data_IF_858161760900
#
_entry.id   IF_858161760900
#
_cell.length_a   1.000
_cell.length_b   1.000
_cell.length_c   1.000
_cell.angle_alpha   90.00
_cell.angle_beta   90.00
_cell.angle_gamma   90.00
#
_symmetry.space_group_name_H-M   'P 1'
#
loop_
_entity.id
_entity.type
_entity.pdbx_description
1 polymer ?
#
# COMPACT_ATOMS: atom_id res chain seq x y z
N UNK A 1 18.10 12.22 -23.93
CA UNK A 1 17.97 12.57 -22.13
C UNK A 1 17.42 11.16 -21.11
N UNK A 2 18.90 11.65 -20.13
CA UNK A 2 18.82 10.70 -18.80
C UNK A 2 17.89 10.73 -17.88
N UNK A 3 16.37 10.56 -18.01
CA UNK A 3 15.62 10.57 -16.97
C UNK A 3 15.87 9.00 -16.67
N UNK A 4 16.40 8.31 -15.42
CA UNK A 4 16.26 7.47 -14.66
C UNK A 4 15.15 7.15 -14.49
N UNK A 5 14.29 5.90 -14.24
CA UNK A 5 12.58 5.94 -14.11
C UNK A 5 12.85 6.06 -12.38
N UNK A 6 11.68 5.85 -12.27
CA UNK A 6 11.56 5.88 -10.25
C UNK A 6 11.66 5.20 -9.95
N UNK A 7 11.94 5.08 -8.42
CA UNK A 7 12.51 4.20 -7.92
C UNK A 7 11.37 4.05 -6.72
N UNK A 8 11.15 2.60 -6.69
CA UNK A 8 9.56 2.41 -5.93
C UNK A 8 10.68 1.24 -5.04
N UNK A 9 10.23 1.43 -3.72
CA UNK A 9 9.80 0.33 -2.37
C UNK A 9 9.08 -0.39 -2.49
N UNK A 10 8.75 -1.93 -2.87
CA UNK A 10 8.54 -2.58 -2.47
C UNK A 10 8.11 -3.20 -1.07
N UNK A 11 7.64 -2.65 0.05
CA UNK A 11 8.16 -3.15 1.18
C UNK A 11 6.89 -4.49 1.40
N UNK A 12 8.01 -5.41 2.29
CA UNK A 12 7.00 -6.80 2.58
C UNK A 12 7.97 -8.17 2.60
N UNK A 13 7.72 -9.14 2.80
CA UNK A 13 8.69 -10.22 3.20
C UNK A 13 8.06 -11.44 1.86
N UNK A 14 9.15 -11.57 0.79
CA UNK A 14 8.79 -11.85 -0.73
C UNK A 14 9.07 -13.31 -0.23
N UNK A 15 7.81 -13.99 -1.09
CA UNK A 15 7.95 -15.10 -0.64
C UNK A 15 6.91 -15.62 -2.29
N UNK A 16 7.53 -16.77 -2.43
CA UNK A 16 6.83 -17.51 -3.77
C UNK A 16 5.44 -18.21 -3.34
N UNK A 17 5.14 -17.89 -2.06
CA UNK A 17 3.45 -18.76 -1.64
C UNK A 17 2.60 -17.48 -1.56
N UNK A 18 3.24 -16.08 -1.66
CA UNK A 18 1.80 -14.94 -2.02
C UNK A 18 2.01 -14.96 -3.59
N UNK A 19 0.26 -15.18 -3.63
CA UNK A 19 0.46 -14.84 -5.30
C UNK A 19 0.43 -13.57 -5.68
N UNK A 20 0.13 -12.18 -4.54
CA UNK A 20 0.65 -11.09 -5.15
C UNK A 20 2.06 -10.75 -5.57
N UNK A 21 2.92 -11.17 -4.59
CA UNK A 21 4.31 -11.09 -4.70
C UNK A 21 5.04 -12.04 -6.04
N UNK A 22 4.32 -12.87 -6.77
CA UNK A 22 4.88 -13.70 -7.90
C UNK A 22 3.96 -13.12 -9.08
N UNK A 23 3.29 -12.23 -8.95
CA UNK A 23 2.35 -11.30 -9.94
C UNK A 23 3.24 -9.92 -10.02
N UNK A 24 3.96 -9.64 -9.18
CA UNK A 24 4.04 -8.06 -9.42
C UNK A 24 5.15 -7.95 -10.60
N UNK A 25 6.41 -8.60 -10.73
CA UNK A 25 7.44 -8.78 -11.53
C UNK A 25 6.65 -7.95 -12.88
N UNK A 26 5.47 -9.37 -13.53
CA UNK A 26 4.74 -9.13 -14.65
C UNK A 26 4.12 -7.52 -14.99
N UNK A 27 3.45 -7.78 -13.84
CA UNK A 27 2.62 -6.32 -13.70
C UNK A 27 3.51 -5.01 -13.93
N UNK A 28 4.33 -4.79 -13.22
CA UNK A 28 5.69 -4.18 -13.52
C UNK A 28 6.22 -4.05 -15.12
N UNK A 29 6.57 -5.03 -15.69
CA UNK A 29 6.58 -5.55 -17.09
C UNK A 29 5.67 -4.98 -18.10
N UNK A 30 4.45 -5.39 -18.03
CA UNK A 30 3.07 -4.45 -18.95
C UNK A 30 3.30 -3.50 -18.27
N UNK A 31 2.93 -2.74 -17.40
CA UNK A 31 3.04 -0.91 -17.08
C UNK A 31 4.49 -0.54 -17.82
N UNK A 32 5.85 -0.87 -17.98
CA UNK A 32 6.91 -0.44 -18.59
C UNK A 32 6.37 -0.59 -20.28
N UNK A 33 5.85 -1.66 -20.50
CA UNK A 33 5.57 -2.10 -22.12
C UNK A 33 4.29 -1.46 -22.92
N UNK A 34 3.26 -1.27 -21.96
CA UNK A 34 1.93 -0.87 -22.26
C UNK A 34 1.72 0.20 -22.33
N UNK A 35 2.21 1.03 -21.42
CA UNK A 35 1.37 2.12 -20.45
C UNK A 35 2.62 3.11 -20.46
N UNK A 36 4.26 2.62 -20.87
CA UNK A 36 5.07 3.36 -21.19
C UNK A 36 5.62 3.94 -19.56
N UNK A 37 5.19 3.22 -18.57
CA UNK A 37 5.56 4.09 -17.20
C UNK A 37 6.37 2.38 -16.92
N UNK A 38 7.82 3.55 -16.57
CA UNK A 38 8.88 2.61 -15.71
C UNK A 38 8.92 2.80 -14.61
N UNK A 39 8.86 1.65 -13.61
CA UNK A 39 9.56 1.72 -12.45
C UNK A 39 10.95 1.18 -12.00
N UNK A 40 11.26 1.71 -11.44
CA UNK A 40 12.79 0.67 -11.04
C UNK A 40 12.36 0.43 -9.86
N UNK A 41 11.60 -0.82 -9.70
CA UNK A 41 11.52 -1.34 -8.19
C UNK A 41 12.70 -2.11 -7.24
N UNK A 42 12.96 -2.25 -6.19
CA UNK A 42 13.38 -2.76 -4.83
C UNK A 42 12.76 -2.84 -3.95
N UNK A 43 13.26 -4.88 -3.41
CA UNK A 43 11.88 -5.29 -2.59
C UNK A 43 12.47 -5.14 -1.34
N UNK A 44 12.40 -4.76 -0.22
CA UNK A 44 12.77 -4.33 1.05
C UNK A 44 12.16 -5.44 1.92
N UNK A 45 13.10 -6.27 2.76
CA UNK A 45 11.87 -7.19 3.70
C UNK A 45 11.43 -5.90 5.16
N UNK A 46 10.51 -6.79 5.52
CA UNK A 46 10.15 -5.52 6.55
C UNK A 46 11.00 -5.25 7.86
N UNK A 47 11.68 -6.79 8.01
CA UNK A 47 13.13 -6.53 8.99
C UNK A 47 13.96 -5.22 8.52
N UNK A 48 14.43 -5.15 7.18
CA UNK A 48 15.13 -3.69 6.74
C UNK A 48 14.49 -2.48 7.22
N UNK A 49 13.57 -2.42 7.09
CA UNK A 49 12.59 -1.30 7.25
C UNK A 49 12.41 -0.92 8.47
N UNK A 50 12.58 -1.76 9.51
CA UNK A 50 12.43 -1.07 10.88
C UNK A 50 13.33 -0.54 11.28
N UNK A 51 12.19 0.86 12.04
CA UNK A 51 13.26 1.69 12.82
C UNK A 51 14.49 2.19 11.85
N UNK A 52 13.97 1.89 10.43
CA UNK A 52 15.52 2.76 9.38
C UNK A 52 14.82 3.74 8.48
N UNK A 53 14.06 5.32 8.84
CA UNK A 53 13.45 5.75 7.70
C UNK A 53 14.71 6.21 6.55
N UNK A 54 16.18 6.06 6.63
CA UNK A 54 17.23 5.82 5.91
C UNK A 54 17.17 4.78 4.95
N UNK A 55 16.34 3.86 5.06
CA UNK A 55 16.72 2.71 4.33
C UNK A 55 15.59 2.64 3.13
N UNK A 56 14.40 3.71 3.39
CA UNK A 56 13.73 4.27 2.32
C UNK A 56 13.46 5.27 1.78
N UNK A 57 14.79 6.24 2.45
CA UNK A 57 15.18 7.37 1.98
C UNK A 57 15.67 7.45 0.46
N UNK A 58 15.07 8.32 -0.16
CA UNK A 58 15.65 8.28 -1.92
C UNK A 58 14.57 7.46 -2.50
N UNK A 59 13.84 6.72 -2.13
CA UNK A 59 12.51 6.25 -2.96
C UNK A 59 11.64 7.34 -3.39
N UNK A 60 11.23 7.06 -4.85
CA UNK A 60 10.08 8.11 -4.94
C UNK A 60 8.87 7.64 -4.92
N UNK A 61 8.48 6.03 -4.73
CA UNK A 61 7.19 5.92 -3.56
C UNK A 61 7.80 4.46 -2.84
N UNK A 62 6.66 4.29 -2.01
CA UNK A 62 6.76 2.82 -1.04
C UNK A 62 5.26 2.39 -2.03
N UNK A 63 5.17 1.11 -1.84
CA UNK A 63 4.41 0.40 -2.01
C UNK A 63 4.36 -0.81 -1.15
N UNK A 64 3.74 -0.98 -0.18
CA UNK A 64 3.32 -1.65 1.45
C UNK A 64 2.68 -2.60 0.58
N UNK A 65 3.21 -3.90 0.08
CA UNK A 65 2.73 -4.89 -0.39
C UNK A 65 1.95 -6.12 0.40
N UNK A 66 0.70 -6.44 0.07
CA UNK A 66 0.21 -8.05 1.19
C UNK A 66 0.93 -8.96 1.67
N UNK A 67 0.69 -10.06 2.60
CA UNK A 67 1.67 -10.58 2.98
C UNK A 67 1.26 -10.70 4.62
N UNK A 68 0.61 -9.99 5.14
CA UNK A 68 0.31 -10.28 7.05
C UNK A 68 -0.02 -11.48 7.14
N UNK A 69 0.43 -11.53 8.32
CA UNK A 69 1.58 -11.37 9.27
C UNK A 69 2.95 -10.81 8.75
N UNK A 70 3.37 -9.88 8.76
CA UNK A 70 4.78 -9.62 8.31
C UNK A 70 5.78 -10.04 9.31
N UNK A 71 6.92 -10.47 8.84
CA UNK A 71 8.10 -10.52 10.08
C UNK A 71 8.57 -9.38 10.96
N UNK A 72 7.98 -8.23 10.19
CA UNK A 72 8.34 -7.41 11.39
C UNK A 72 7.26 -6.53 11.00
N UNK A 73 5.90 -6.25 12.21
CA UNK A 73 5.27 -4.95 12.06
C UNK A 73 5.63 -3.71 12.18
N UNK A 74 6.74 -3.94 13.16
CA UNK A 74 7.06 -2.29 13.75
C UNK A 74 8.19 -1.70 11.81
N UNK A 75 8.75 -2.34 11.39
CA UNK A 75 8.80 -2.24 9.63
C UNK A 75 7.84 -1.71 8.75
N UNK A 76 6.73 -2.52 9.02
CA UNK A 76 5.39 -2.20 8.11
C UNK A 76 5.14 -0.68 7.91
N UNK A 77 4.68 -0.72 9.79
CA UNK A 77 4.51 0.57 10.39
C UNK A 77 5.50 1.58 9.81
N UNK A 78 6.72 1.61 10.04
CA UNK A 78 8.04 2.53 9.74
C UNK A 78 7.66 3.10 8.07
N UNK A 79 7.57 2.40 7.65
CA UNK A 79 7.09 2.09 6.15
C UNK A 79 6.24 3.12 5.60
N UNK A 80 4.81 3.00 6.43
CA UNK A 80 3.55 3.69 6.24
C UNK A 80 4.07 4.98 7.08
N UNK A 81 4.43 4.98 7.83
CA UNK A 81 4.87 6.27 8.93
C UNK A 81 5.81 7.19 7.72
N UNK A 82 6.75 6.62 7.23
CA UNK A 82 7.56 7.44 6.45
C UNK A 82 7.24 8.13 5.03
N UNK A 83 6.25 7.25 4.27
CA UNK A 83 5.81 7.63 3.08
C UNK A 83 4.69 8.97 4.10
N UNK A 84 4.29 8.74 4.92
CA UNK A 84 3.19 10.10 5.49
C UNK A 84 3.64 11.36 5.87
N UNK A 85 5.06 10.77 6.45
CA UNK A 85 5.58 12.27 7.24
C UNK A 85 6.54 12.64 5.96
N UNK A 86 6.96 12.27 5.26
CA UNK A 86 7.68 12.29 4.38
C UNK A 86 7.25 12.92 2.77
N UNK A 87 5.95 12.82 2.34
CA UNK A 87 5.12 13.24 1.19
C UNK A 87 5.60 12.05 -0.06
N UNK A 88 6.20 10.75 0.28
CA UNK A 88 6.24 10.13 -0.71
C UNK A 88 5.21 9.34 -1.02
N UNK A 89 4.94 9.54 -2.67
CA UNK A 89 3.73 8.48 -3.00
C UNK A 89 3.74 6.68 -2.06
N UNK A 90 2.33 6.67 -1.91
CA UNK A 90 2.21 5.62 -0.76
C UNK A 90 1.02 4.80 -1.62
N UNK A 91 1.34 3.49 -1.62
CA UNK A 91 0.20 2.51 -1.96
C UNK A 91 0.70 0.83 -0.52
N UNK A 92 -0.40 1.30 0.01
CA UNK A 92 -1.00 -0.07 0.64
C UNK A 92 -1.74 -1.32 0.61
N UNK A 93 -1.74 -2.41 0.31
CA UNK A 93 -2.51 -3.28 -0.32
C UNK A 93 -2.41 -4.63 0.62
N UNK A 94 -3.71 -4.67 0.75
CA UNK A 94 -4.33 -6.12 1.93
C UNK A 94 -3.52 -5.92 3.15
N UNK A 95 -2.31 -6.53 3.25
CA UNK A 95 -1.63 -6.51 5.20
C UNK A 95 -1.36 -4.90 4.81
N UNK A 96 -0.72 -4.23 3.93
CA UNK A 96 -0.57 -2.66 3.31
C UNK A 96 -1.63 -1.56 4.56
N UNK A 97 -2.83 -2.32 3.85
CA UNK A 97 -4.21 -1.40 4.11
C UNK A 97 -4.33 -1.43 5.00
N UNK A 98 -3.72 -2.54 6.35
CA UNK A 98 -4.32 -2.72 7.53
C UNK A 98 -3.21 -2.44 8.84
N UNK A 99 -2.23 -2.10 8.31
CA UNK A 99 -0.86 -1.70 8.62
C UNK A 99 -0.99 -0.37 8.64
N UNK A 100 -0.99 0.27 7.43
CA UNK A 100 -1.47 1.49 7.15
C UNK A 100 -2.15 2.46 8.05
N UNK A 101 -3.28 1.79 8.32
CA UNK A 101 -4.53 2.30 9.55
C UNK A 101 -3.92 1.79 10.53
N UNK A 102 -3.12 1.32 11.40
CA UNK A 102 -2.65 0.85 12.48
C UNK A 102 -1.59 1.96 12.66
N UNK A 103 -0.96 2.13 11.85
CA UNK A 103 0.53 3.22 12.00
C UNK A 103 -0.23 4.93 12.42
N UNK A 104 -1.31 5.00 11.19
CA UNK A 104 -1.93 6.35 11.46
C UNK A 104 -2.65 6.32 13.28
N UNK A 105 -3.31 5.29 13.58
CA UNK A 105 -4.24 5.59 14.60
C UNK A 105 -3.08 5.51 15.90
N UNK A 106 -2.43 4.89 15.62
CA UNK A 106 -1.12 4.98 17.14
C UNK A 106 -0.42 6.02 16.93
N UNK A 107 0.54 6.86 15.79
CA UNK A 107 1.39 7.78 14.93
C UNK A 107 0.47 9.11 15.18
N UNK A 108 -0.86 9.33 14.77
CA UNK A 108 -1.86 10.90 14.43
C UNK A 108 -2.98 10.44 15.74
N UNK A 109 -4.12 9.68 15.88
CA UNK A 109 -4.75 9.21 16.35
C UNK A 109 -4.63 9.29 17.98
N UNK A 110 -3.20 9.04 18.85
CA UNK A 110 -2.64 8.58 20.07
C UNK A 110 -3.41 7.46 20.62
N UNK A 111 -3.59 6.80 20.11
CA UNK A 111 -4.20 5.02 20.05
C UNK A 111 -3.52 4.41 20.05
N UNK A 112 -2.24 4.56 21.32
CA UNK A 112 -0.78 3.75 21.27
C UNK A 112 -0.96 2.28 21.10
N UNK A 113 -2.28 1.85 21.68
CA UNK A 113 -1.95 0.32 22.09
C UNK A 113 -3.28 -0.32 21.45
N UNK A 114 -3.63 0.67 19.95
CA UNK A 114 -4.30 -0.23 19.08
C UNK A 114 -3.34 -1.46 18.45
N UNK A 115 -4.26 -2.59 18.07
CA UNK A 115 -3.36 -3.83 18.07
C UNK A 115 -4.01 -4.35 16.51
N UNK A 116 -3.28 -5.45 15.88
CA UNK A 116 -3.61 -6.46 14.97
C UNK A 116 -4.15 -7.92 15.23
N UNK A 117 -5.28 -8.15 15.24
CA UNK A 117 -6.08 -9.08 15.94
C UNK A 117 -4.88 -10.68 15.48
N UNK A 118 -4.36 -10.57 14.18
CA UNK A 118 -3.58 -11.79 13.68
C UNK A 118 -2.58 -12.13 15.18
N UNK A 119 -1.87 -10.97 15.15
CA UNK A 119 -0.59 -10.97 15.97
C UNK A 119 -0.86 -10.71 17.87
N UNK A 120 -2.27 -10.52 17.71
CA UNK A 120 -2.68 -10.09 19.21
C UNK A 120 -3.40 -9.25 19.27
N UNK A 121 -4.01 -9.30 20.43
CA UNK A 121 -4.86 -7.48 20.71
C UNK A 121 -4.17 -7.05 21.53
N UNK A 122 -3.66 -5.75 21.41
CA UNK A 122 -2.74 -5.14 22.48
C UNK A 122 -4.14 -5.01 23.97
N UNK A 123 -3.58 -4.00 24.94
CA UNK A 123 -3.98 -3.80 26.44
C UNK A 123 -5.72 -3.50 25.88
N UNK A 124 -5.73 -3.52 24.65
CA UNK A 124 -7.42 -3.16 24.65
C UNK A 124 -8.33 -3.65 23.41
N UNK A 125 -9.49 -3.46 23.11
CA UNK A 125 -9.94 -3.74 21.14
C UNK A 125 -9.12 -3.39 20.36
N UNK A 126 -8.91 -4.72 19.12
CA UNK A 126 -7.96 -4.81 18.15
C UNK A 126 -8.59 -3.05 17.25
N UNK A 127 -7.58 -3.15 16.43
CA UNK A 127 -8.01 -1.90 15.27
C UNK A 127 -8.21 -3.14 13.75
N UNK A 128 -7.56 -3.73 14.28
CA UNK A 128 -7.95 -4.90 12.89
C UNK A 128 -8.11 -5.91 13.62
N UNK A 129 -9.66 -5.96 13.09
CA UNK A 129 -10.38 -7.47 13.23
C UNK A 129 -10.09 -8.72 11.91
N UNK A 130 -10.65 -10.01 12.56
CA UNK A 130 -11.42 -10.89 11.58
C UNK A 130 -12.51 -10.22 10.88
N UNK A 131 -12.71 -10.27 9.72
CA UNK A 131 -13.75 -10.31 9.01
C UNK A 131 -14.64 -11.39 9.09
N UNK A 132 -15.97 -11.35 9.08
CA UNK A 132 -17.54 -11.55 9.59
C UNK A 132 -16.93 -13.07 8.25
N UNK A 133 -17.11 -12.66 7.53
CA UNK A 133 -16.44 -13.64 6.15
C UNK A 133 -15.86 -13.36 5.39
N UNK A 134 -14.41 -14.23 5.92
CA UNK A 134 -12.93 -14.29 4.99
C UNK A 134 -13.35 -13.73 3.06
N UNK A 135 -12.73 -12.92 2.85
CA UNK A 135 -12.85 -12.12 1.37
C UNK A 135 -11.80 -13.42 0.26
N UNK A 136 -10.83 -13.96 1.15
CA UNK A 136 -9.84 -14.71 0.70
C UNK A 136 -10.62 -15.37 -0.69
N UNK A 137 -10.15 -15.25 -2.00
CA UNK A 137 -10.35 -15.87 -2.78
C UNK A 137 -12.10 -15.32 -3.89
N UNK A 138 -12.28 -14.40 -2.99
CA UNK A 138 -13.42 -13.83 -3.57
C UNK A 138 -13.38 -12.35 -4.15
N UNK A 139 -14.26 -12.31 -4.90
CA UNK A 139 -14.47 -10.89 -5.80
C UNK A 139 -15.60 -9.82 -5.18
N UNK A 140 -15.73 -8.83 -4.83
CA UNK A 140 -16.08 -8.15 -4.22
C UNK A 140 -16.67 -6.30 -5.09
N UNK A 141 -17.68 -6.01 -5.24
CA UNK A 141 -18.20 -4.51 -5.57
C UNK A 141 -17.37 -3.78 -4.89
N UNK A 142 -16.81 -2.72 -4.66
CA UNK A 142 -16.42 -1.26 -4.17
C UNK A 142 -16.93 0.02 -4.93
N UNK A 143 -17.83 0.33 -3.86
CA UNK A 143 -18.36 1.78 -4.29
C UNK A 143 -17.34 3.23 -3.72
N UNK A 144 -16.71 3.73 -4.95
CA UNK A 144 -15.72 5.04 -4.56
C UNK A 144 -16.66 6.31 -4.77
N UNK A 145 -16.16 7.30 -3.34
CA UNK A 145 -16.22 8.74 -3.51
C UNK A 145 -16.13 9.51 -4.24
N UNK A 146 -17.75 9.50 -5.38
CA UNK A 146 -16.91 11.52 -5.81
C UNK A 146 -15.73 12.26 -5.65
N UNK A 147 -15.14 12.50 -6.66
CA UNK A 147 -13.78 13.63 -6.42
C UNK A 147 -12.80 12.96 -5.59
N UNK A 148 -12.83 11.73 -5.01
CA UNK A 148 -11.82 11.16 -3.84
C UNK A 148 -10.60 10.78 -5.06
N UNK A 149 -9.35 10.52 -4.31
CA UNK A 149 -8.21 9.82 -5.18
C UNK A 149 -8.48 8.75 -5.80
N UNK A 150 -9.14 7.96 -5.09
CA UNK A 150 -9.49 6.43 -5.43
C UNK A 150 -10.43 6.46 -6.40
N UNK A 151 -11.13 7.26 -6.95
CA UNK A 151 -12.18 7.41 -7.99
C UNK A 151 -11.30 7.77 -9.06
N UNK A 152 -10.58 8.87 -9.35
CA UNK A 152 -9.38 9.69 -10.12
C UNK A 152 -8.27 8.22 -10.59
N UNK A 153 -7.85 7.53 -9.32
CA UNK A 153 -6.77 6.17 -9.99
C UNK A 153 -8.19 5.53 -10.35
N UNK A 154 -8.88 5.14 -10.09
CA UNK A 154 -9.76 4.02 -11.24
C UNK A 154 -10.22 4.76 -12.47
N UNK A 155 -10.62 6.23 -12.39
CA UNK A 155 -11.62 6.31 -13.35
C UNK A 155 -12.82 5.92 -13.45
N UNK A 156 -13.45 5.06 -12.32
CA UNK A 156 -14.86 5.18 -12.62
C UNK A 156 -15.57 5.15 -10.90
N UNK A 157 -16.53 5.29 -10.67
CA UNK A 157 -17.53 5.08 -9.64
C UNK A 157 -18.00 3.95 -8.78
N UNK A 158 -17.63 2.59 -9.59
CA UNK A 158 -18.09 1.47 -9.07
C UNK A 158 -16.36 0.66 -9.98
N UNK A 159 -16.25 -0.31 -8.99
CA UNK A 159 -15.13 -1.37 -9.30
C UNK A 159 -15.53 -2.70 -8.99
N UNK A 160 -15.00 -3.79 -8.89
CA UNK A 160 -14.90 -5.18 -9.17
C UNK A 160 -13.33 -5.48 -8.40
N UNK A 161 -13.26 -6.13 -7.28
CA UNK A 161 -12.12 -5.85 -6.71
C UNK A 161 -11.63 -7.66 -6.45
N UNK A 162 -10.58 -7.84 -6.52
CA UNK A 162 -9.95 -8.89 -5.76
C UNK A 162 -9.38 -9.32 -4.27
N UNK A 163 -10.19 -10.36 -3.66
CA UNK A 163 -9.71 -10.26 -2.16
C UNK A 163 -8.52 -11.08 -1.60
N UNK A 164 -7.46 -11.23 -0.68
CA UNK A 164 -6.76 -12.59 -0.61
C UNK A 164 -6.47 -11.77 1.36
N UNK A 165 -7.76 -11.47 1.93
CA UNK A 165 -7.36 -10.91 3.04
C UNK A 165 -8.87 -11.64 4.38
N UNK A 166 -8.39 -11.89 5.24
CA UNK A 166 -9.13 -12.38 6.73
C UNK A 166 -9.18 -11.26 7.26
N UNK A 167 -8.86 -10.20 7.57
CA UNK A 167 -8.86 -9.01 8.40
C UNK A 167 -9.01 -7.88 7.56
N UNK A 168 -9.61 -6.82 8.52
CA UNK A 168 -10.25 -5.79 7.88
C UNK A 168 -10.14 -4.69 9.07
N UNK A 169 -10.24 -3.17 8.85
CA UNK A 169 -10.75 -2.26 10.19
C UNK A 169 -11.82 -2.46 11.31
N UNK A 170 -11.85 -2.62 11.86
CA UNK A 170 -12.93 -2.77 12.95
C UNK A 170 -13.59 -1.35 13.08
N UNK A 171 -14.95 -1.20 13.26
CA UNK A 171 -15.98 -0.43 12.53
C UNK A 171 -15.82 0.35 14.20
N UNK A 172 -15.78 0.73 15.34
CA UNK A 172 -15.40 1.05 16.18
C UNK A 172 -14.47 2.16 16.16
N UNK A 173 -13.42 2.03 15.28
CA UNK A 173 -12.45 3.07 15.05
C UNK A 173 -12.44 3.91 14.17
N UNK A 174 -13.62 3.87 13.44
CA UNK A 174 -13.94 4.52 11.82
C UNK A 174 -14.01 6.20 12.14
N UNK A 175 -14.86 6.05 13.18
CA UNK A 175 -14.72 7.99 14.07
C UNK A 175 -13.99 8.37 14.31
N UNK A 176 -12.97 7.77 14.94
CA UNK A 176 -11.86 8.88 15.58
C UNK A 176 -10.80 8.69 13.99
N UNK A 177 -10.66 7.54 13.69
CA UNK A 177 -10.12 8.11 12.17
C UNK A 177 -10.68 8.57 11.48
N UNK A 178 -11.71 8.94 11.68
CA UNK A 178 -11.92 10.57 10.31
C UNK A 178 -12.16 11.37 11.00
N UNK A 179 -11.99 11.81 12.20
CA UNK A 179 -11.89 13.17 13.34
C UNK A 179 -10.94 13.70 12.80
N UNK A 180 -9.75 12.80 12.84
CA UNK A 180 -8.15 12.79 12.92
C UNK A 180 -8.09 13.13 11.11
N UNK A 181 -8.31 12.96 10.13
CA UNK A 181 -8.46 13.29 8.74
C UNK A 181 -8.50 12.51 8.04
N UNK A 182 -7.98 10.99 8.03
CA UNK A 182 -8.31 9.71 7.17
C UNK A 182 -9.89 9.88 6.49
N UNK A 183 -9.61 9.75 5.41
CA UNK A 183 -11.15 9.69 4.67
C UNK A 183 -11.01 8.05 3.91
N UNK A 184 -12.40 7.61 4.12
CA UNK A 184 -12.94 6.59 3.57
C UNK A 184 -13.79 6.07 2.58
N UNK A 185 -12.92 6.01 1.29
CA UNK A 185 -13.57 6.93 0.48
C UNK A 185 -13.62 5.45 -0.43
N UNK A 186 -13.73 4.48 -0.06
CA UNK A 186 -14.28 3.19 -0.93
C UNK A 186 -15.05 2.00 -0.08
N UNK A 187 -15.94 1.47 -0.35
CA UNK A 187 -17.17 0.61 0.79
C UNK A 187 -17.58 -0.44 -0.42
N UNK A 188 -17.81 -1.63 0.09
CA UNK A 188 -18.89 -2.02 -0.29
C UNK A 188 -20.17 -2.37 -0.16
N UNK A 189 -20.81 -3.09 -0.73
CA UNK A 189 -22.14 -2.80 -0.58
C UNK A 189 -23.13 -3.10 0.62
N UNK A 190 -22.52 -3.40 1.84
CA UNK A 190 -22.83 -3.60 2.99
C UNK A 190 -22.40 -2.44 3.87
N UNK A 191 -21.11 -1.42 3.31
CA UNK A 191 -21.29 -0.14 4.19
C UNK A 191 -19.47 -0.02 4.49
N UNK A 192 -18.78 -1.95 4.23
CA UNK A 192 -17.24 -1.80 4.88
C UNK A 192 -16.36 -1.53 4.34
N UNK A 193 -15.84 -1.11 5.19
CA UNK A 193 -14.00 0.07 4.50
C UNK A 193 -13.76 -1.37 3.31
N UNK A 194 -13.29 -0.49 1.90
CA UNK A 194 -12.50 -1.67 1.46
C UNK A 194 -11.20 -0.42 0.80
N UNK A 195 -11.35 0.57 0.90
CA UNK A 195 -10.11 1.82 0.66
C UNK A 195 -9.98 2.90 1.77
N UNK A 196 -8.82 3.32 2.14
CA UNK A 196 -8.77 4.70 3.07
C UNK A 196 -7.96 5.91 1.79
N UNK A 197 -7.60 6.61 1.98
CA UNK A 197 -7.00 7.95 1.78
C UNK A 197 -6.52 8.86 2.76
N UNK A 198 -5.45 10.05 2.37
CA UNK A 198 -5.11 10.84 3.76
C UNK A 198 -5.02 12.46 2.84
N UNK A 199 -6.16 12.61 2.52
CA UNK A 199 -6.53 14.27 2.00
C UNK A 199 -5.29 15.04 2.31
N UNK A 200 -4.40 16.26 1.31
CA UNK A 200 -3.13 16.77 1.35
C UNK A 200 -1.94 15.71 1.27
N UNK A 201 -2.06 14.69 1.26
CA UNK A 201 -0.97 13.83 0.84
C UNK A 201 -0.26 13.73 -0.73
N UNK A 202 0.70 14.13 -1.73
CA UNK A 202 0.48 13.77 -3.05
C UNK A 202 -0.38 12.46 -3.90
N UNK A 203 0.20 11.48 -2.75
CA UNK A 203 -0.51 10.72 -3.30
C UNK A 203 -1.07 9.07 -1.86
N UNK A 204 -1.42 9.26 -1.57
CA UNK A 204 -1.83 8.20 -0.25
C UNK A 204 -2.72 7.20 -0.31
N UNK A 205 -2.59 6.09 -1.34
CA UNK A 205 -3.88 5.44 -1.13
C UNK A 205 -3.96 3.92 -0.65
N UNK A 206 -4.56 3.60 0.06
CA UNK A 206 -4.41 1.90 0.86
C UNK A 206 -5.91 1.32 0.22
N UNK A 207 -5.74 0.58 -0.23
CA UNK A 207 -6.60 -0.77 -0.53
C UNK A 207 -6.60 -2.31 0.37
N UNK A 208 -8.14 -2.97 1.01
CA UNK A 208 -7.97 -3.75 1.49
C UNK A 208 -7.81 -4.58 0.52
N UNK A 209 -8.63 -4.73 -0.58
CA UNK A 209 -8.21 -5.71 -1.83
C UNK A 209 -6.89 -5.39 -2.36
N UNK A 210 -7.10 -6.42 -3.11
CA UNK A 210 -5.52 -6.41 -3.71
C UNK A 210 -4.71 -6.31 -5.56
N UNK A 211 -5.00 -4.88 -6.07
CA UNK A 211 -4.80 -4.82 -7.24
C UNK A 211 -4.00 -5.81 -7.95
N UNK A 212 -2.97 -6.21 -7.10
CA UNK A 212 -1.84 -7.44 -7.90
C UNK A 212 -2.54 -8.40 -8.37
N UNK A 213 -3.88 -8.81 -8.01
CA UNK A 213 -4.69 -10.00 -8.47
C UNK A 213 -5.35 -9.68 -9.86
N UNK A 214 -5.72 -8.36 -10.21
CA UNK A 214 -6.86 -8.25 -10.86
C UNK A 214 -5.87 -8.22 -12.27
N UNK A 215 -7.58 -8.78 -13.38
CA UNK A 215 -6.97 -9.13 -14.35
C UNK A 215 -6.53 -10.60 -14.58
N UNK A 216 -5.86 -10.78 -15.76
CA UNK A 216 -4.81 -11.99 -16.45
C UNK A 216 -3.37 -11.89 -16.44
N UNK A 217 -2.99 -10.48 -15.96
CA UNK A 217 -1.14 -10.00 -15.83
C UNK A 217 -1.00 -9.36 -16.45
N UNK A 218 -1.64 -9.50 -17.39
CA UNK A 218 -1.37 -8.47 -18.98
C UNK A 218 -1.15 -6.86 -18.83
N UNK A 219 -2.26 -6.77 -17.84
CA UNK A 219 -2.39 -5.41 -17.77
C UNK A 219 -1.84 -4.65 -16.46
N UNK A 220 -1.51 -3.40 -16.20
CA UNK A 220 -1.40 -2.79 -14.51
C UNK A 220 -2.76 -2.50 -13.89
N UNK A 221 -2.99 -2.58 -12.90
CA UNK A 221 -4.53 -2.52 -12.29
C UNK A 221 -4.45 -0.89 -12.31
N UNK A 222 -5.70 0.17 -12.45
CA UNK A 222 -5.21 1.69 -12.56
C UNK A 222 -4.76 2.31 -11.50
N UNK A 223 -5.44 1.43 -10.18
CA UNK A 223 -4.51 1.81 -8.87
C UNK A 223 -2.72 1.82 -8.69
N UNK A 224 -2.15 1.03 -9.50
CA UNK A 224 -0.68 0.78 -9.63
C UNK A 224 -0.21 1.76 -10.30
N UNK A 225 -0.97 2.09 -11.87
CA UNK A 225 -0.62 2.98 -12.69
C UNK A 225 -0.77 4.36 -12.24
N UNK A 226 -1.50 4.72 -11.12
CA UNK A 226 -1.83 5.78 -10.41
C UNK A 226 -0.64 6.07 -9.55
N UNK A 227 -0.08 4.96 -8.85
CA UNK A 227 1.09 5.17 -7.94
C UNK A 227 2.63 5.21 -8.84
N UNK A 228 2.42 4.65 -10.15
CA UNK A 228 3.42 5.33 -10.92
C UNK A 228 3.85 6.44 -11.51
N UNK A 229 2.45 7.10 -11.50
CA UNK A 229 2.41 8.34 -11.90
C UNK A 229 2.39 9.25 -10.89
N UNK A 230 2.15 9.23 -10.10
CA UNK A 230 2.42 10.07 -8.61
C UNK A 230 3.84 10.21 -8.58
N UNK A 231 4.77 8.66 -8.22
CA UNK A 231 6.37 8.46 -8.56
C UNK A 231 6.68 8.98 -9.59
N UNK A 232 6.36 9.35 -10.77
CA UNK A 232 7.03 10.38 -11.89
C UNK A 232 6.96 11.66 -11.28
N UNK A 233 5.70 12.17 -10.75
CA UNK A 233 5.52 13.19 -10.65
C UNK A 233 6.03 14.14 -9.41
N UNK A 234 6.34 13.55 -8.20
CA UNK A 234 7.12 13.68 -6.96
C UNK A 234 8.71 13.57 -7.36
N UNK A 235 8.88 13.07 -8.30
CA UNK A 235 10.61 12.89 -8.35
C UNK A 235 11.34 13.90 -8.26
N UNK A 236 11.58 14.19 -7.13
CA UNK A 236 12.95 15.01 -7.12
C UNK A 236 14.31 15.27 -8.05
N UNK A 237 14.73 16.20 -8.34
CA UNK A 237 15.66 16.36 -9.67
C UNK A 237 16.92 15.74 -8.80
N UNK A 238 17.35 14.34 -9.16
CA UNK A 238 18.93 13.88 -8.13
C UNK A 238 19.90 15.12 -8.18
N UNK A 239 20.22 15.45 -7.58
CA UNK A 239 21.52 16.15 -7.39
C UNK A 239 22.49 14.78 -7.46
N UNK A 240 23.37 14.90 -8.24
CA UNK A 240 23.99 12.99 -8.45
C UNK A 240 25.51 13.11 -7.40
N UNK A 241 24.46 12.52 -6.29
CA UNK A 241 25.60 12.33 -4.96
C UNK A 241 25.56 10.54 -5.40
N UNK A 242 26.97 10.31 -5.47
CA UNK A 242 27.39 8.98 -5.53
C UNK A 242 27.11 8.02 -4.25
N UNK A 243 25.76 7.86 -4.19
CA UNK A 243 25.43 6.79 -2.64
C UNK A 243 25.55 4.96 -3.07
N UNK A 244 26.32 4.22 -2.63
CA UNK A 244 27.20 2.93 -2.62
C UNK A 244 25.88 1.91 -2.09
N UNK A 245 24.70 2.10 -2.60
CA UNK A 245 23.66 0.83 -2.70
C UNK A 245 24.16 -0.26 -3.37
N UNK A 246 24.52 -1.16 -2.84
CA UNK A 246 24.82 -2.54 -3.75
C UNK A 246 24.50 -3.26 -4.51
N UNK A 247 25.03 -2.79 -5.96
CA UNK A 247 23.58 -3.47 -7.16
C UNK A 247 23.30 -4.85 -7.52
N UNK A 248 23.13 -5.63 -6.12
CA UNK A 248 22.92 -7.15 -6.49
C UNK A 248 21.29 -7.45 -6.31
N UNK A 249 20.49 -6.11 -6.58
CA UNK A 249 18.94 -6.38 -5.95
C UNK A 249 17.96 -6.18 -6.69
N UNK A 250 18.40 -5.65 -8.04
CA UNK A 250 17.68 -5.58 -9.19
C UNK A 250 17.09 -7.31 -9.82
N UNK A 251 15.29 -7.02 -9.37
CA UNK A 251 14.78 -8.19 -9.79
C UNK A 251 15.21 -9.43 -9.72
N UNK A 252 16.38 -10.11 -8.78
CA UNK A 252 16.88 -11.66 -9.54
C UNK A 252 15.62 -12.75 -9.30
N UNK A 253 15.23 -12.69 -10.19
CA UNK A 253 14.82 -13.85 -11.01
C UNK A 253 14.03 -15.16 -9.83
#
# INVERSE_FOLDING_TARGET
MNSFAPRVALVGDRSPNVRAHTRIPALLTALAERERLVLDAYWIPTEEAEGSEESLAGFDAIWLVPGSPYRSEAGALTAARTARERGIPFLGTCGGFQHALLEYARNVCGLTSAGHAETGSGAGDPLIVPLACSLAGHEGTVRVTAGSLAEQALGAERTVERYHCSYGLSPAFLGVLREHGLRFTGVDENGEVRIAELPGHPFFLVTLFQPELAGDGDRAHPVIKALAGAARATRRPQVAETSSVPWTRRLSS
#
